data_IF_976026551493
#
_entry.id   IF_976026551493
#
_cell.length_a   1.000
_cell.length_b   1.000
_cell.length_c   1.000
_cell.angle_alpha   90.00
_cell.angle_beta   90.00
_cell.angle_gamma   90.00
#
_symmetry.space_group_name_H-M   'P 1'
#
loop_
_entity.id
_entity.type
_entity.pdbx_description
1 polymer ?
#
# COMPACT_ATOMS: atom_id res chain seq x y z
N UNK A 1 -29.24 3.73 -36.77
CA UNK A 1 -29.78 2.71 -36.51
C UNK A 1 -29.11 1.64 -35.92
N UNK A 2 -29.55 1.20 -34.98
CA UNK A 2 -28.22 -0.04 -33.73
C UNK A 2 -28.76 -0.91 -34.66
N UNK A 3 -27.38 -1.28 -35.33
CA UNK A 3 -27.15 -2.84 -36.02
C UNK A 3 -27.16 -3.81 -34.67
N UNK A 4 -28.06 -5.02 -34.99
CA UNK A 4 -27.99 -6.30 -34.13
C UNK A 4 -27.03 -7.12 -34.57
N UNK A 5 -26.36 -7.89 -33.29
CA UNK A 5 -25.84 -8.52 -33.73
C UNK A 5 -25.76 -9.82 -33.42
N UNK A 6 -25.70 -11.02 -34.18
CA UNK A 6 -26.00 -12.33 -34.56
C UNK A 6 -25.40 -13.08 -33.70
N UNK A 7 -25.37 -14.04 -32.45
CA UNK A 7 -24.45 -14.84 -32.09
C UNK A 7 -25.29 -16.19 -32.56
N UNK A 8 -24.31 -16.92 -33.17
CA UNK A 8 -24.56 -18.60 -32.88
C UNK A 8 -23.53 -18.99 -31.62
N UNK A 9 -24.63 -20.26 -31.04
CA UNK A 9 -23.60 -20.85 -29.97
C UNK A 9 -22.39 -20.72 -29.14
N UNK A 10 -21.67 -21.04 -30.45
CA UNK A 10 -20.39 -20.90 -30.82
C UNK A 10 -19.40 -19.69 -30.20
N UNK A 11 -20.12 -18.42 -31.17
CA UNK A 11 -19.74 -17.18 -30.68
C UNK A 11 -20.17 -16.85 -29.27
N UNK A 12 -21.48 -17.03 -29.22
CA UNK A 12 -22.02 -16.97 -27.84
C UNK A 12 -20.77 -17.45 -26.35
N UNK A 13 -20.51 -18.77 -27.13
CA UNK A 13 -19.26 -18.89 -25.68
C UNK A 13 -18.43 -18.03 -25.64
N UNK A 14 -17.43 -17.67 -26.86
CA UNK A 14 -16.71 -16.82 -26.91
C UNK A 14 -17.00 -15.07 -26.28
N UNK A 15 -18.08 -15.09 -26.49
CA UNK A 15 -18.72 -13.60 -26.07
C UNK A 15 -18.59 -13.60 -24.72
N UNK A 16 -18.82 -15.06 -24.07
CA UNK A 16 -18.99 -15.00 -22.54
C UNK A 16 -17.92 -15.42 -22.04
N UNK A 17 -16.64 -15.80 -22.71
CA UNK A 17 -15.14 -15.96 -22.07
C UNK A 17 -14.69 -14.43 -22.34
N UNK A 18 -14.71 -14.05 -23.25
CA UNK A 18 -14.20 -12.55 -23.31
C UNK A 18 -14.69 -11.78 -22.18
N UNK A 19 -16.07 -11.54 -22.32
CA UNK A 19 -16.44 -10.29 -21.32
C UNK A 19 -16.73 -10.98 -19.42
N UNK A 20 -17.47 -12.68 -19.85
CA UNK A 20 -17.62 -13.21 -18.54
C UNK A 20 -16.35 -13.39 -17.60
N UNK A 21 -16.23 -14.85 -17.93
CA UNK A 21 -15.70 -15.95 -16.53
C UNK A 21 -14.15 -15.75 -16.40
N UNK A 22 -13.19 -16.03 -18.23
CA UNK A 22 -12.17 -15.73 -18.12
C UNK A 22 -11.40 -14.09 -17.39
N UNK A 23 -12.18 -13.13 -18.03
CA UNK A 23 -12.31 -12.03 -18.00
C UNK A 23 -12.54 -11.71 -16.14
N UNK A 24 -13.12 -12.51 -15.41
CA UNK A 24 -13.62 -11.95 -14.11
C UNK A 24 -12.01 -12.89 -13.25
N UNK A 25 -11.53 -13.83 -13.59
CA UNK A 25 -10.41 -14.49 -12.99
C UNK A 25 -9.43 -13.39 -13.41
N UNK A 26 -8.97 -13.30 -14.92
CA UNK A 26 -7.90 -12.10 -14.84
C UNK A 26 -7.88 -10.86 -14.02
N UNK A 27 -9.46 -10.32 -14.04
CA UNK A 27 -9.50 -9.06 -12.97
C UNK A 27 -8.73 -9.19 -11.51
N UNK A 28 -9.90 -10.56 -10.87
CA UNK A 28 -9.53 -10.51 -9.65
C UNK A 28 -8.13 -11.07 -9.44
N UNK A 29 -7.22 -11.68 -10.60
CA UNK A 29 -6.02 -12.05 -10.28
C UNK A 29 -4.93 -10.60 -10.17
N UNK A 30 -5.65 -9.88 -11.21
CA UNK A 30 -4.78 -8.68 -11.23
C UNK A 30 -5.05 -7.70 -9.93
N UNK A 31 -6.29 -7.61 -9.44
CA UNK A 31 -6.13 -7.18 -7.94
C UNK A 31 -5.94 -7.56 -6.88
N UNK A 32 -5.51 -9.07 -6.78
CA UNK A 32 -5.03 -9.67 -5.43
C UNK A 32 -3.24 -9.42 -6.05
N UNK A 33 -2.80 -9.52 -6.83
CA UNK A 33 -1.48 -9.21 -7.55
C UNK A 33 -1.07 -7.90 -6.85
N UNK A 34 -1.87 -7.16 -6.78
CA UNK A 34 -2.00 -5.63 -6.42
C UNK A 34 -1.74 -5.72 -6.01
N UNK A 35 -2.62 -6.26 -4.63
CA UNK A 35 -3.04 -6.27 -3.09
C UNK A 35 -1.59 -6.64 -2.54
N UNK A 36 -0.99 -8.16 -3.35
CA UNK A 36 0.06 -8.68 -2.62
C UNK A 36 1.11 -7.36 -2.59
N UNK A 37 1.56 -7.00 -4.01
CA UNK A 37 2.84 -6.22 -3.95
C UNK A 37 2.53 -4.91 -2.97
N UNK A 38 1.21 -4.11 -2.66
CA UNK A 38 1.08 -3.40 -1.79
C UNK A 38 1.49 -4.17 -0.36
N UNK A 39 1.09 -4.55 -0.26
CA UNK A 39 1.39 -5.68 1.27
C UNK A 39 2.80 -6.00 1.44
N UNK A 40 3.28 -6.16 0.65
CA UNK A 40 5.13 -6.86 0.72
C UNK A 40 5.34 -5.29 1.00
N UNK A 41 5.80 -4.55 0.15
CA UNK A 41 6.29 -3.13 0.28
C UNK A 41 5.88 -1.96 1.76
N UNK A 42 4.51 -2.76 2.21
CA UNK A 42 3.88 -2.45 3.93
C UNK A 42 5.00 -2.98 4.25
N UNK A 43 5.00 -4.36 4.19
CA UNK A 43 5.82 -6.04 5.29
C UNK A 43 7.44 -4.76 5.63
N UNK A 44 8.03 -4.90 4.65
CA UNK A 44 9.43 -4.42 4.49
C UNK A 44 9.64 -3.16 5.28
N UNK A 45 8.76 -2.12 5.05
CA UNK A 45 8.88 -0.97 5.86
C UNK A 45 9.02 -0.52 6.85
N UNK A 46 7.62 -1.74 7.11
CA UNK A 46 7.66 -1.68 8.80
C UNK A 46 8.82 -2.53 9.42
N UNK A 47 9.04 -3.67 8.70
CA UNK A 47 10.52 -4.43 9.31
C UNK A 47 11.56 -3.53 9.66
N UNK A 48 11.95 -2.85 8.43
CA UNK A 48 13.08 -1.87 8.37
C UNK A 48 12.80 -1.09 9.93
N UNK A 49 11.88 -0.28 9.73
CA UNK A 49 11.69 0.91 10.99
C UNK A 49 12.02 0.20 12.19
N UNK A 50 11.76 -1.04 12.55
CA UNK A 50 11.35 -2.11 13.97
C UNK A 50 12.91 -2.73 14.02
N UNK A 51 13.78 -2.85 12.96
CA UNK A 51 15.00 -3.87 12.70
C UNK A 51 15.80 -2.00 13.99
N UNK A 52 15.68 -0.74 13.23
CA UNK A 52 16.50 0.53 13.17
C UNK A 52 16.02 0.59 14.70
N UNK A 53 14.71 0.83 15.25
CA UNK A 53 14.38 1.26 16.34
C UNK A 53 14.98 -0.37 17.64
N UNK A 54 15.61 -1.55 17.15
CA UNK A 54 15.83 -2.50 17.72
C UNK A 54 17.71 -2.28 17.74
N UNK A 55 18.13 -1.78 17.12
CA UNK A 55 19.48 -1.11 16.98
C UNK A 55 19.38 0.45 17.79
N UNK A 56 18.81 1.08 18.32
CA UNK A 56 18.88 2.30 18.86
C UNK A 56 18.73 1.98 20.15
N UNK A 57 17.61 0.56 20.50
CA UNK A 57 17.29 0.14 21.51
C UNK A 57 18.67 -0.39 22.23
N UNK A 58 19.30 -1.36 21.47
CA UNK A 58 20.31 -1.92 21.58
C UNK A 58 21.76 -0.74 22.30
N UNK A 59 22.03 -0.22 20.91
CA UNK A 59 23.24 1.06 21.27
C UNK A 59 22.45 2.14 23.15
N UNK A 60 21.25 2.31 23.14
CA UNK A 60 20.92 2.95 24.38
C UNK A 60 21.11 2.03 25.67
N UNK A 61 20.55 0.53 25.33
CA UNK A 61 20.89 -0.35 26.64
C UNK A 61 22.63 -0.15 27.07
N UNK A 62 22.91 -0.17 26.37
CA UNK A 62 24.61 -0.07 26.24
C UNK A 62 24.97 0.93 27.32
N UNK A 63 24.89 1.98 26.40
CA UNK A 63 24.77 3.27 26.99
C UNK A 63 24.44 3.50 28.57
N UNK A 64 23.43 3.12 29.03
CA UNK A 64 23.06 2.67 30.52
C UNK A 64 23.81 2.01 31.28
N UNK A 65 24.38 0.35 30.67
CA UNK A 65 25.60 -0.22 31.53
C UNK A 65 26.80 0.62 31.91
N UNK A 66 26.92 0.84 30.71
CA UNK A 66 28.08 1.97 30.78
C UNK A 66 28.44 3.29 31.89
N UNK A 67 27.16 3.54 32.40
CA UNK A 67 26.87 4.45 33.24
C UNK A 67 27.77 5.17 33.82
N UNK A 68 28.68 4.48 35.32
CA UNK A 68 29.48 4.28 36.08
C UNK A 68 30.97 5.40 35.20
N UNK A 69 30.78 4.73 33.95
CA UNK A 69 32.13 5.22 33.21
C UNK A 69 31.98 6.99 32.51
N UNK A 70 30.55 7.23 32.43
CA UNK A 70 30.35 8.60 32.55
C UNK A 70 31.16 9.79 32.51
N UNK A 71 31.83 10.61 31.76
CA UNK A 71 32.34 11.51 32.56
C UNK A 71 31.48 13.18 32.79
N UNK A 72 30.71 13.06 31.60
CA UNK A 72 29.45 14.21 31.45
C UNK A 72 27.97 13.60 31.16
N UNK A 73 27.30 13.72 32.40
CA UNK A 73 26.20 13.06 32.55
C UNK A 73 24.84 13.53 31.78
N UNK A 74 25.11 15.33 31.71
CA UNK A 74 24.01 16.40 31.08
C UNK A 74 24.48 15.63 29.62
N UNK A 75 25.20 15.58 28.78
CA UNK A 75 25.51 15.01 27.69
C UNK A 75 24.83 13.68 27.05
N UNK A 76 25.12 12.79 28.49
CA UNK A 76 24.91 11.61 28.30
C UNK A 76 23.14 11.06 28.71
N UNK A 77 22.65 11.70 29.41
CA UNK A 77 21.18 12.19 29.59
C UNK A 77 20.60 12.97 28.01
N UNK A 78 21.03 13.85 27.43
CA UNK A 78 21.11 14.22 26.18
C UNK A 78 21.00 13.45 24.83
N UNK A 79 21.68 12.41 25.28
CA UNK A 79 22.31 11.54 24.02
C UNK A 79 21.05 10.39 24.17
N UNK A 80 21.12 9.72 25.28
CA UNK A 80 19.80 9.06 25.54
C UNK A 80 18.14 9.43 25.40
N UNK A 81 17.96 10.63 25.88
CA UNK A 81 16.70 11.25 25.25
C UNK A 81 16.35 11.54 24.26
N UNK A 82 17.78 11.31 22.97
CA UNK A 82 17.63 11.86 21.30
C UNK A 82 17.02 9.97 20.89
N UNK A 83 18.13 9.13 21.78
CA UNK A 83 17.58 7.64 21.12
C UNK A 83 16.47 7.27 21.34
N UNK A 84 15.69 7.60 22.53
CA UNK A 84 14.22 7.59 23.10
C UNK A 84 13.55 8.30 22.05
N UNK A 85 13.62 9.40 21.74
CA UNK A 85 13.17 9.81 21.04
C UNK A 85 12.65 9.89 19.68
N UNK A 86 14.04 8.92 19.06
CA UNK A 86 14.01 8.22 18.03
C UNK A 86 13.16 6.92 17.86
N UNK A 87 13.45 6.30 18.79
CA UNK A 87 12.31 4.75 19.22
C UNK A 87 10.93 5.50 19.03
N UNK A 88 10.43 6.61 20.25
CA UNK A 88 9.06 6.95 20.23
C UNK A 88 8.90 7.16 18.71
N UNK A 89 9.14 8.19 17.83
CA UNK A 89 9.23 8.67 16.19
C UNK A 89 8.74 7.35 15.50
N UNK A 90 9.49 6.61 15.40
CA UNK A 90 9.94 5.30 14.97
C UNK A 90 8.55 4.19 15.24
N UNK A 91 7.87 4.31 16.52
CA UNK A 91 7.17 3.48 16.97
C UNK A 91 5.43 4.29 15.89
N UNK A 92 5.76 5.60 16.30
CA UNK A 92 4.65 6.43 15.91
C UNK A 92 4.27 6.56 14.46
N UNK A 93 5.48 6.38 13.96
CA UNK A 93 5.69 6.11 12.46
C UNK A 93 5.04 4.59 11.91
N UNK A 94 5.28 3.88 12.54
CA UNK A 94 4.61 2.46 12.01
C UNK A 94 3.76 2.85 12.01
N UNK A 95 2.70 3.10 13.39
CA UNK A 95 1.41 3.08 13.32
C UNK A 95 0.83 3.69 12.73
N UNK A 96 1.21 5.06 12.40
CA UNK A 96 0.92 6.05 11.04
C UNK A 96 0.66 5.06 9.87
N UNK A 97 2.05 4.59 9.51
CA UNK A 97 1.88 3.96 8.07
C UNK A 97 0.76 2.80 8.49
N UNK A 98 0.37 2.07 9.49
CA UNK A 98 -0.24 0.99 9.40
C UNK A 98 -1.66 1.60 9.15
N UNK A 99 -2.33 3.09 9.54
CA UNK A 99 -3.43 3.31 9.88
C UNK A 99 -3.55 3.42 8.23
N UNK A 100 -2.71 4.43 7.67
CA UNK A 100 -2.90 4.79 6.29
C UNK A 100 -3.01 3.83 5.47
N UNK A 101 -2.11 2.87 5.36
CA UNK A 101 -2.40 1.25 4.84
C UNK A 101 -3.55 0.77 5.09
N UNK A 102 -4.28 0.69 6.08
CA UNK A 102 -5.36 -0.03 5.93
C UNK A 102 -6.43 0.64 5.92
N UNK A 103 -6.62 2.12 5.80
CA UNK A 103 -7.38 3.30 4.90
C UNK A 103 -7.56 2.60 3.67
N UNK A 104 -6.40 3.10 3.22
CA UNK A 104 -5.93 3.06 1.58
C UNK A 104 -6.58 1.81 0.70
N UNK A 105 -6.14 0.62 1.60
CA UNK A 105 -6.93 -0.50 1.53
C UNK A 105 -7.93 -0.82 1.22
N UNK A 106 -8.91 -0.78 2.40
CA UNK A 106 -10.16 -0.47 2.57
C UNK A 106 -10.89 0.59 0.97
N UNK A 107 -10.65 1.51 1.32
CA UNK A 107 -11.12 2.49 -0.04
C UNK A 107 -11.26 1.37 -1.48
N UNK A 108 -9.57 1.12 -1.71
CA UNK A 108 -9.19 0.17 -3.36
C UNK A 108 -10.40 -0.56 -2.63
N UNK A 109 -10.19 -1.66 -2.39
CA UNK A 109 -11.28 -2.64 -2.15
C UNK A 109 -12.86 -2.35 -1.79
N UNK A 110 -13.20 -1.40 -1.72
CA UNK A 110 -14.51 -1.03 -1.81
C UNK A 110 -14.92 -0.21 -2.85
N UNK A 111 -13.97 0.29 -3.88
CA UNK A 111 -14.07 0.65 -4.81
C UNK A 111 -13.76 -0.05 -6.10
N UNK A 112 -13.29 -1.55 -5.95
CA UNK A 112 -13.33 -2.42 -6.82
C UNK A 112 -14.60 -2.98 -6.08
N UNK A 113 -14.91 -3.28 -4.93
CA UNK A 113 -16.24 -3.89 -4.81
C UNK A 113 -17.53 -3.41 -5.07
N UNK A 114 -17.53 -2.24 -5.43
CA UNK A 114 -18.63 -1.34 -6.23
C UNK A 114 -18.19 -1.43 -7.78
N UNK A 115 -17.47 -1.66 -8.35
CA UNK A 115 -17.09 -1.39 -9.67
C UNK A 115 -17.71 -3.03 -10.22
N UNK A 116 -17.11 -4.25 -9.50
CA UNK A 116 -17.68 -5.34 -9.81
C UNK A 116 -19.11 -5.96 -9.52
N UNK A 117 -19.82 -4.98 -8.41
CA UNK A 117 -21.34 -4.64 -8.42
C UNK A 117 -22.43 -4.30 -9.65
N UNK A 118 -21.88 -3.06 -10.07
CA UNK A 118 -22.39 -2.44 -10.95
C UNK A 118 -22.04 -2.84 -12.36
N UNK A 119 -20.47 -3.68 -13.03
CA UNK A 119 -20.69 -4.21 -14.32
C UNK A 119 -21.35 -5.62 -13.90
N UNK A 120 -21.50 -6.20 -13.04
CA UNK A 120 -22.59 -7.38 -12.53
C UNK A 120 -24.10 -7.22 -12.93
N UNK A 121 -24.27 -5.65 -12.30
CA UNK A 121 -25.92 -5.39 -12.57
C UNK A 121 -26.00 -4.80 -14.42
N UNK A 122 -25.04 -4.67 -14.96
CA UNK A 122 -25.07 -4.00 -16.75
C UNK A 122 -24.49 -4.79 -17.50
N UNK A 123 -24.04 -6.71 -16.74
CA UNK A 123 -23.70 -7.59 -18.03
C UNK A 123 -24.65 -8.54 -17.99
N UNK A 124 -25.08 -8.86 -16.97
CA UNK A 124 -26.39 -9.59 -16.64
C UNK A 124 -27.78 -9.19 -17.90
N UNK A 125 -28.28 -8.26 -18.09
CA UNK A 125 -29.38 -8.17 -19.03
C UNK A 125 -28.28 -7.78 -20.45
N UNK A 126 -27.16 -7.52 -20.55
CA UNK A 126 -26.79 -7.55 -21.93
C UNK A 126 -26.11 -8.81 -22.13
N UNK A 127 -26.15 -10.17 -21.33
CA UNK A 127 -26.22 -11.53 -21.63
C UNK A 127 -27.23 -12.30 -21.72
N UNK A 128 -28.40 -11.88 -21.03
CA UNK A 128 -29.69 -12.12 -21.19
C UNK A 128 -30.08 -11.43 -22.67
N UNK A 129 -29.91 -10.31 -23.32
CA UNK A 129 -30.02 -10.14 -24.86
C UNK A 129 -28.97 -10.69 -25.86
N UNK A 130 -27.83 -11.32 -25.86
CA UNK A 130 -26.91 -12.04 -26.33
C UNK A 130 -27.71 -13.59 -26.29
N UNK A 131 -28.28 -13.82 -24.93
CA UNK A 131 -28.78 -15.16 -25.78
C UNK A 131 -30.35 -15.34 -26.57
N UNK A 132 -30.73 -14.11 -26.38
CA UNK A 132 -31.90 -13.71 -27.29
C UNK A 132 -31.69 -13.23 -29.24
N UNK A 133 -30.33 -13.19 -28.82
CA UNK A 133 -29.86 -12.32 -30.51
C UNK A 133 -30.36 -11.33 -30.68
N UNK A 134 -30.33 -10.44 -29.69
CA UNK A 134 -31.16 -8.92 -29.66
C UNK A 134 -30.12 -7.96 -28.92
N UNK A 135 -29.02 -8.76 -28.98
CA UNK A 135 -27.80 -7.50 -28.66
C UNK A 135 -27.22 -6.45 -29.66
N UNK A 136 -27.04 -5.15 -29.19
CA UNK A 136 -27.13 -4.07 -29.81
C UNK A 136 -25.26 -3.63 -29.50
N UNK A 137 -25.02 -2.62 -30.24
CA UNK A 137 -23.45 -2.15 -30.80
C UNK A 137 -23.10 -1.30 -29.32
N UNK A 138 -24.37 -0.75 -28.81
CA UNK A 138 -24.09 0.18 -27.66
C UNK A 138 -24.29 -1.02 -26.38
N UNK A 139 -24.47 -1.95 -26.88
CA UNK A 139 -24.70 -2.76 -25.04
C UNK A 139 -23.00 -3.16 -25.08
N UNK A 140 -21.87 -3.26 -26.32
CA UNK A 140 -20.89 -3.86 -26.13
C UNK A 140 -20.17 -2.17 -25.59
N UNK A 141 -20.27 -1.10 -26.50
CA UNK A 141 -19.87 0.13 -26.03
C UNK A 141 -19.53 0.39 -24.40
N UNK A 142 -21.04 0.06 -23.56
CA UNK A 142 -20.96 -0.04 -22.25
C UNK A 142 -20.54 -1.10 -21.41
N UNK A 143 -20.35 -2.12 -22.24
CA UNK A 143 -19.29 -2.87 -21.30
C UNK A 143 -18.27 -2.56 -21.14
N UNK A 144 -17.64 -2.11 -22.30
CA UNK A 144 -16.34 -2.09 -22.48
C UNK A 144 -15.53 -0.36 -21.79
N UNK A 145 -16.55 0.65 -22.07
CA UNK A 145 -16.75 1.57 -20.89
C UNK A 145 -16.40 1.56 -19.20
N UNK A 146 -17.23 0.85 -18.66
CA UNK A 146 -17.11 0.15 -17.55
C UNK A 146 -15.72 -0.88 -17.41
N UNK A 147 -15.30 -1.29 -18.59
CA UNK A 147 -13.74 -1.71 -18.09
C UNK A 147 -12.35 -1.15 -18.45
N UNK A 148 -12.63 0.13 -19.30
CA UNK A 148 -12.03 0.93 -19.22
C UNK A 148 -11.89 2.25 -17.76
N UNK A 149 -12.98 1.91 -16.78
CA UNK A 149 -13.36 2.42 -15.29
C UNK A 149 -12.39 1.74 -14.44
N UNK A 150 -12.68 0.16 -14.55
CA UNK A 150 -11.97 -0.89 -13.93
C UNK A 150 -10.23 -0.71 -14.45
N UNK A 151 -9.88 -0.16 -15.68
CA UNK A 151 -8.23 0.18 -15.41
C UNK A 151 -8.33 1.38 -14.71
N UNK A 152 -8.81 2.32 -14.52
CA UNK A 152 -8.61 3.33 -14.17
C UNK A 152 -8.21 3.55 -12.52
N UNK A 153 -9.00 2.85 -12.11
CA UNK A 153 -9.21 2.32 -10.62
C UNK A 153 -7.55 1.45 -10.10
N UNK A 154 -7.37 0.48 -11.34
CA UNK A 154 -5.80 0.21 -11.23
C UNK A 154 -4.70 1.00 -11.37
N UNK A 155 -5.06 1.61 -12.42
CA UNK A 155 -3.96 2.58 -13.06
C UNK A 155 -3.76 3.96 -11.98
N UNK A 156 -4.84 4.55 -11.21
CA UNK A 156 -4.83 5.46 -10.19
C UNK A 156 -3.80 5.58 -9.03
N UNK A 157 -3.51 4.08 -8.82
CA UNK A 157 -2.75 3.84 -7.54
C UNK A 157 -1.25 4.14 -7.58
N UNK A 158 -0.34 4.60 -8.85
CA UNK A 158 0.90 5.20 -8.20
C UNK A 158 1.08 6.81 -7.52
N UNK A 159 -0.10 7.48 -7.46
CA UNK A 159 -0.30 8.51 -6.46
C UNK A 159 0.25 7.76 -5.03
N UNK A 160 -0.46 6.63 -4.20
CA UNK A 160 0.16 6.53 -3.36
C UNK A 160 1.53 5.85 -3.07
N UNK A 161 1.82 5.43 -4.29
CA UNK A 161 3.48 5.34 -4.13
C UNK A 161 4.22 6.71 -3.87
N UNK A 162 3.94 7.64 -4.63
CA UNK A 162 4.70 8.59 -4.51
C UNK A 162 4.75 9.63 -3.41
N UNK A 163 3.36 9.51 -2.42
CA UNK A 163 3.02 9.97 -1.16
C UNK A 163 3.51 9.23 -0.51
N UNK A 164 3.62 7.59 -0.45
CA UNK A 164 5.04 6.84 0.30
C UNK A 164 5.98 7.19 0.28
N UNK A 165 6.79 7.54 -0.97
CA UNK A 165 8.06 7.77 -1.01
C UNK A 165 8.44 8.41 0.18
N UNK A 166 7.48 9.83 0.34
CA UNK A 166 8.38 10.96 0.40
C UNK A 166 8.21 11.23 1.80
N UNK A 167 6.51 10.50 2.36
CA UNK A 167 6.97 10.31 4.25
C UNK A 167 7.73 9.24 4.45
N UNK A 168 7.71 8.05 3.61
CA UNK A 168 8.98 6.88 4.74
C UNK A 168 10.73 7.60 4.52
N UNK A 169 10.45 8.39 3.25
CA UNK A 169 12.08 9.42 3.28
C UNK A 169 12.24 10.24 4.80
N UNK A 170 10.87 11.08 4.59
CA UNK A 170 11.01 12.44 6.20
C UNK A 170 11.35 11.27 7.37
N UNK A 171 10.13 10.48 7.47
CA UNK A 171 10.27 9.64 9.16
C UNK A 171 12.00 8.82 9.17
N UNK A 172 12.20 8.19 8.27
CA UNK A 172 13.60 7.68 7.97
C UNK A 172 14.88 8.27 8.60
N UNK A 173 14.82 9.98 7.62
CA UNK A 173 15.97 10.85 7.58
C UNK A 173 15.91 11.26 9.26
N UNK A 174 14.64 11.29 9.97
CA UNK A 174 14.33 11.91 11.30
C UNK A 174 14.99 11.02 11.95
N UNK A 175 14.60 9.56 12.32
CA UNK A 175 14.79 8.35 12.78
C UNK A 175 16.30 8.40 12.90
N UNK A 176 17.15 8.48 11.93
CA UNK A 176 18.92 8.35 11.68
C UNK A 176 18.99 9.82 12.42
N UNK A 177 18.36 11.13 11.89
CA UNK A 177 19.45 11.90 12.82
C UNK A 177 19.31 12.06 14.06
N UNK A 178 17.78 11.36 14.65
CA UNK A 178 18.16 11.82 16.04
C UNK A 178 19.00 10.83 16.68
N UNK A 179 19.18 9.61 15.73
CA UNK A 179 19.90 8.10 16.33
C UNK A 179 21.27 8.80 16.17
N UNK A 180 21.86 9.44 14.82
CA UNK A 180 23.39 9.93 15.00
C UNK A 180 23.44 11.16 15.75
N UNK A 181 22.52 12.38 15.99
CA UNK A 181 23.27 12.87 17.29
C UNK A 181 23.12 12.39 18.50
N UNK A 182 22.20 11.70 18.61
CA UNK A 182 22.02 10.82 20.30
C UNK A 182 23.41 9.89 20.56
N UNK A 183 23.53 9.29 19.86
CA UNK A 183 24.87 8.17 19.43
C UNK A 183 26.25 9.23 19.81
N UNK A 184 26.45 10.44 18.74
CA UNK A 184 27.37 11.06 18.89
C UNK A 184 27.56 11.61 20.31
N UNK A 185 25.89 12.40 20.75
CA UNK A 185 26.13 13.19 22.51
C UNK A 185 26.76 11.58 23.55
N UNK A 186 26.66 10.46 23.35
CA UNK A 186 26.63 9.47 24.20
C UNK A 186 28.16 9.32 24.19
N UNK A 187 29.05 9.09 22.49
CA UNK A 187 29.72 8.68 22.66
C UNK A 187 30.98 9.99 23.08
N UNK A 188 30.79 11.42 23.17
CA UNK A 188 31.29 12.20 23.73
C UNK A 188 31.18 12.26 25.26
N UNK A 189 30.16 11.92 25.68
CA UNK A 189 29.63 12.33 27.30
C UNK A 189 30.52 11.09 27.68
N UNK A 190 31.13 10.21 27.17
CA UNK A 190 32.66 9.29 27.79
C UNK A 190 34.09 10.21 27.77
N UNK A 191 33.80 10.81 26.80
CA UNK A 191 35.35 11.69 26.46
C UNK A 191 35.76 12.88 27.40
N UNK A 192 34.37 13.40 27.30
CA UNK A 192 35.04 15.20 27.72
C UNK A 192 34.33 15.18 29.45
N UNK A 193 35.19 15.50 30.30
CA UNK A 193 35.04 15.84 31.48
C UNK A 193 33.85 17.52 31.15
#
# INVERSE_FOLDING_TARGET
MSEKINLDQEKLELWYEQFGSKKFQLQSEMAEDHGKKTLDLYHRSIDFIYKTITIIGIVAGFGFTAIDHVKNDLLFILGEGLLFAAIAVGIWSTQKIYLGERKNFDDFFSKIKKHFKEWYALFKPVFDKAIKNNLTRNDIIALQNKEWELVSILSDSPEIEKDRKDILSGIVWAIFGLFIFGGLMLLISFLIC
#
